data_IF_487401526812
#
_entry.id   IF_487401526812
#
_cell.length_a   1.000
_cell.length_b   1.000
_cell.length_c   1.000
_cell.angle_alpha   90.00
_cell.angle_beta   90.00
_cell.angle_gamma   90.00
#
_symmetry.space_group_name_H-M   'P 1'
#
loop_
_entity.id
_entity.type
_entity.pdbx_description
1 polymer ?
#
# COMPACT_ATOMS: atom_id res chain seq x y z
N UNK A 1 -11.07 -16.23 -3.29
CA UNK A 1 -11.06 -17.32 -2.70
C UNK A 1 -11.33 -18.94 -2.77
N UNK A 2 -12.23 -19.09 -4.08
CA UNK A 2 -12.45 -20.14 -4.65
C UNK A 2 -11.20 -21.08 -5.86
N UNK A 3 -10.95 -19.69 -6.45
CA UNK A 3 -9.15 -19.71 -7.50
C UNK A 3 -8.03 -20.81 -6.63
N UNK A 4 -8.26 -20.68 -5.67
CA UNK A 4 -7.14 -21.09 -4.92
C UNK A 4 -7.07 -22.05 -3.86
N UNK A 5 -8.63 -23.01 -4.05
CA UNK A 5 -8.99 -24.06 -3.22
C UNK A 5 -9.32 -25.30 -4.31
N UNK A 6 -9.46 -24.75 -5.81
CA UNK A 6 -9.57 -25.88 -6.96
C UNK A 6 -8.71 -26.17 -7.78
N UNK A 7 -7.17 -25.25 -7.29
CA UNK A 7 -6.27 -25.52 -8.16
C UNK A 7 -6.64 -26.03 -10.15
N UNK A 8 -7.26 -24.65 -10.75
CA UNK A 8 -7.19 -25.39 -12.32
C UNK A 8 -5.60 -23.85 -12.69
N UNK A 9 -4.98 -24.33 -12.76
CA UNK A 9 -3.26 -24.21 -13.67
C UNK A 9 -3.65 -23.24 -14.63
N UNK A 10 -4.84 -23.90 -15.35
CA UNK A 10 -4.89 -23.09 -16.82
C UNK A 10 -5.91 -21.56 -16.69
N UNK A 11 -6.40 -21.91 -15.77
CA UNK A 11 -7.58 -20.68 -15.42
C UNK A 11 -6.92 -19.78 -14.02
N UNK A 12 -5.84 -19.94 -13.32
CA UNK A 12 -5.61 -19.16 -12.43
C UNK A 12 -4.45 -17.99 -12.50
N UNK A 13 -3.47 -18.84 -13.74
CA UNK A 13 -2.42 -17.77 -14.13
C UNK A 13 -3.01 -17.10 -15.11
N UNK A 14 -3.82 -17.07 -16.11
CA UNK A 14 -4.24 -16.00 -16.80
C UNK A 14 -5.04 -14.99 -16.28
N UNK A 15 -5.73 -15.63 -15.32
CA UNK A 15 -6.77 -14.14 -14.49
C UNK A 15 -5.71 -13.70 -13.67
N UNK A 16 -5.01 -14.19 -13.13
CA UNK A 16 -3.27 -13.25 -12.04
C UNK A 16 -2.62 -12.79 -13.36
N UNK A 17 -2.55 -12.85 -14.42
CA UNK A 17 -2.06 -11.87 -15.47
C UNK A 17 -3.35 -10.60 -15.64
N UNK A 18 -4.06 -10.90 -15.95
CA UNK A 18 -5.20 -9.87 -16.21
C UNK A 18 -5.02 -8.99 -14.82
N UNK A 19 -5.71 -9.60 -13.37
CA UNK A 19 -5.52 -8.49 -12.62
C UNK A 19 -4.05 -7.74 -12.42
N UNK A 20 -2.82 -8.03 -12.76
CA UNK A 20 -1.88 -7.56 -12.59
C UNK A 20 -2.01 -6.52 -13.65
N UNK A 21 -2.42 -6.44 -15.07
CA UNK A 21 -2.41 -5.66 -15.92
C UNK A 21 -3.49 -4.31 -15.26
N UNK A 22 -4.44 -5.33 -14.85
CA UNK A 22 -5.10 -3.67 -14.59
C UNK A 22 -4.63 -2.99 -12.85
N UNK A 23 -3.67 -3.71 -11.91
CA UNK A 23 -3.54 -3.48 -11.10
C UNK A 23 -2.12 -2.24 -11.65
N UNK A 24 -1.57 -2.51 -12.73
CA UNK A 24 -0.47 -2.13 -13.12
C UNK A 24 -0.83 -0.49 -13.79
N UNK A 25 -2.23 -0.43 -14.87
CA UNK A 25 -3.30 0.45 -14.91
C UNK A 25 -3.68 1.13 -13.98
N UNK A 26 -4.23 1.22 -12.59
CA UNK A 26 -4.56 1.41 -11.31
C UNK A 26 -3.45 2.15 -10.68
N UNK A 27 -2.20 1.68 -10.49
CA UNK A 27 -0.70 2.12 -10.29
C UNK A 27 -0.33 3.37 -11.25
N UNK A 28 -0.38 3.22 -12.26
CA UNK A 28 -0.35 4.71 -12.98
C UNK A 28 -0.97 5.66 -13.10
N UNK A 29 -2.17 5.42 -12.89
CA UNK A 29 -3.58 6.59 -12.82
C UNK A 29 -3.66 6.89 -10.93
N UNK A 30 -3.22 6.25 -10.07
CA UNK A 30 -2.43 6.55 -8.99
C UNK A 30 -1.65 7.54 -8.55
N UNK A 31 -0.62 7.20 -9.43
CA UNK A 31 0.46 7.96 -9.47
C UNK A 31 0.31 9.94 -9.26
N UNK A 32 -0.71 10.04 -10.44
CA UNK A 32 -1.12 11.32 -11.38
C UNK A 32 -2.27 11.94 -10.47
N UNK A 33 -2.65 11.53 -9.65
CA UNK A 33 -3.87 12.20 -8.46
C UNK A 33 -3.26 13.06 -7.69
N UNK A 34 -2.16 12.46 -6.79
CA UNK A 34 -2.22 13.52 -5.73
C UNK A 34 -1.43 14.90 -6.82
N UNK A 35 -0.90 14.86 -7.35
CA UNK A 35 -0.59 15.90 -8.39
C UNK A 35 -1.02 17.08 -8.71
N UNK A 36 -1.89 16.40 -9.23
CA UNK A 36 -3.50 17.06 -9.87
C UNK A 36 -4.29 17.77 -9.10
N UNK A 37 -4.96 16.65 -7.64
CA UNK A 37 -5.33 17.89 -6.69
C UNK A 37 -4.45 18.33 -6.31
N UNK A 38 -3.21 18.41 -5.91
CA UNK A 38 -2.55 19.19 -5.67
C UNK A 38 -2.40 20.54 -6.26
N UNK A 39 -2.38 20.84 -7.20
CA UNK A 39 -2.56 21.67 -8.44
C UNK A 39 -3.93 22.15 -8.26
N UNK A 40 -4.67 21.34 -8.02
CA UNK A 40 -5.98 21.98 -8.07
C UNK A 40 -6.17 22.94 -6.55
N UNK A 41 -5.87 22.21 -5.26
CA UNK A 41 -5.71 22.69 -4.11
C UNK A 41 -4.74 23.85 -3.86
N UNK A 42 -4.08 24.20 -4.39
CA UNK A 42 -3.26 25.65 -5.13
C UNK A 42 -4.13 26.75 -5.38
N UNK A 43 -5.18 26.02 -7.01
CA UNK A 43 -5.98 27.39 -7.23
C UNK A 43 -6.59 27.53 -6.44
N UNK A 44 -7.73 26.87 -5.59
CA UNK A 44 -8.30 26.85 -4.33
C UNK A 44 -7.84 28.07 -3.63
N UNK A 45 -6.51 27.81 -2.93
CA UNK A 45 -6.44 28.43 -1.66
C UNK A 45 -5.90 29.96 -2.38
N UNK A 46 -5.48 30.52 -3.58
CA UNK A 46 -5.38 31.16 -4.05
C UNK A 46 -6.53 32.53 -4.39
N UNK A 47 -7.73 31.18 -4.52
CA UNK A 47 -8.84 32.16 -5.10
C UNK A 47 -9.39 32.72 -3.52
N UNK A 48 -9.02 31.90 -2.53
CA UNK A 48 -9.99 31.96 -1.22
C UNK A 48 -9.06 33.18 -0.80
N UNK A 49 -7.72 33.39 -0.97
CA UNK A 49 -6.90 34.46 -0.08
C UNK A 49 -7.17 35.46 -1.21
N UNK A 50 -7.21 35.78 -2.41
CA UNK A 50 -7.86 36.36 -3.15
C UNK A 50 -9.20 37.18 -2.50
N UNK A 51 -10.12 36.69 -2.34
CA UNK A 51 -11.51 36.78 -1.30
C UNK A 51 -11.51 36.91 -0.07
N UNK A 52 -10.40 36.54 0.71
CA UNK A 52 -10.24 37.30 2.09
C UNK A 52 -9.76 38.83 1.94
N UNK A 53 -8.98 38.61 1.29
CA UNK A 53 -7.81 40.16 1.07
C UNK A 53 -8.72 41.44 0.22
N UNK A 54 -10.02 41.02 -0.44
CA UNK A 54 -11.03 41.87 -0.87
C UNK A 54 -11.74 42.48 -0.21
N UNK A 55 -12.53 41.29 1.14
CA UNK A 55 -13.48 41.76 2.09
C UNK A 55 -12.68 42.47 3.36
N UNK A 56 -11.19 42.06 3.56
CA UNK A 56 -10.33 42.74 4.15
C UNK A 56 -10.56 44.11 4.14
N UNK A 57 -10.15 44.72 2.41
CA UNK A 57 -9.75 46.17 1.87
C UNK A 57 -11.37 46.82 1.98
N UNK A 58 -13.01 46.05 1.58
CA UNK A 58 -14.02 46.89 1.92
C UNK A 58 -14.35 46.66 3.72
N UNK A 59 -13.55 46.50 4.42
CA UNK A 59 -14.02 46.70 5.98
C UNK A 59 -12.90 47.66 6.19
N UNK A 60 -12.22 48.06 5.92
CA UNK A 60 -11.04 49.04 5.98
C UNK A 60 -11.28 50.50 5.01
N UNK A 61 -11.73 50.36 3.90
CA UNK A 61 -12.70 51.52 3.03
C UNK A 61 -14.03 51.57 3.24
N UNK A 62 -14.36 52.29 4.50
CA UNK A 62 -16.15 52.25 4.47
C UNK A 62 -16.41 53.29 3.93
N UNK A 63 -16.37 53.14 2.26
CA UNK A 63 -16.98 54.15 1.48
C UNK A 63 -18.37 53.66 0.53
N UNK A 64 -19.23 54.40 0.71
CA UNK A 64 -21.07 53.98 0.36
C UNK A 64 -20.76 53.41 -1.22
N UNK A 65 -21.65 52.24 -1.50
CA UNK A 65 -21.80 51.63 -2.94
C UNK A 65 -21.79 52.35 -4.08
N UNK A 66 -21.11 53.26 -4.71
CA UNK A 66 -21.03 53.89 -6.13
C UNK A 66 -20.91 52.82 -6.70
N UNK A 67 -21.88 52.57 -7.58
CA UNK A 67 -21.96 51.63 -9.06
C UNK A 67 -20.27 51.65 -9.08
N UNK A 68 -20.62 50.00 -9.20
CA UNK A 68 -18.99 49.21 -9.92
C UNK A 68 -19.41 49.10 -11.24
N UNK A 69 -19.12 49.17 -12.06
CA UNK A 69 -19.44 48.49 -13.27
C UNK A 69 -19.33 46.65 -13.34
N UNK A 70 -20.70 46.50 -13.46
CA UNK A 70 -20.99 45.06 -13.86
C UNK A 70 -19.93 44.60 -14.67
N UNK A 71 -19.33 44.68 -15.02
CA UNK A 71 -18.77 44.04 -15.99
C UNK A 71 -16.70 43.70 -15.93
N UNK A 72 -16.69 44.42 -14.59
CA UNK A 72 -15.09 43.50 -14.27
C UNK A 72 -15.20 43.95 -12.67
N UNK A 73 -16.33 42.86 -12.50
CA UNK A 73 -16.60 41.94 -11.04
C UNK A 73 -15.13 40.63 -11.35
N UNK A 74 -14.38 40.65 -10.75
CA UNK A 74 -13.99 39.22 -10.52
C UNK A 74 -14.73 37.92 -10.78
N UNK A 75 -14.48 36.69 -11.82
CA UNK A 75 -14.99 35.70 -11.89
C UNK A 75 -15.38 34.72 -10.74
N UNK A 76 -14.54 34.91 -10.05
CA UNK A 76 -14.40 34.37 -8.37
C UNK A 76 -15.69 34.56 -7.42
N UNK A 77 -16.25 35.96 -7.54
CA UNK A 77 -17.31 36.31 -6.80
C UNK A 77 -18.79 35.85 -6.90
N UNK A 78 -18.53 34.95 -8.16
CA UNK A 78 -20.02 34.35 -8.43
C UNK A 78 -20.10 33.24 -7.92
N UNK A 79 -21.40 32.93 -7.78
CA UNK A 79 -21.87 31.87 -7.10
C UNK A 79 -21.72 30.30 -8.24
N UNK A 80 -21.51 30.76 -9.66
CA UNK A 80 -21.72 29.68 -10.16
C UNK A 80 -20.28 29.04 -10.24
N UNK A 81 -19.43 29.74 -10.25
CA UNK A 81 -17.42 29.55 -10.53
C UNK A 81 -17.60 28.66 -9.08
N UNK A 82 -18.08 28.70 -7.77
CA UNK A 82 -17.93 28.34 -6.56
C UNK A 82 -18.30 26.54 -7.27
N UNK A 83 -18.98 26.69 -7.45
CA UNK A 83 -20.33 25.53 -8.12
C UNK A 83 -19.09 24.55 -9.04
N UNK A 84 -19.22 25.36 -9.96
CA UNK A 84 -18.06 24.65 -10.89
C UNK A 84 -16.82 24.14 -9.97
N UNK A 85 -16.37 24.91 -9.34
CA UNK A 85 -14.91 24.40 -8.92
C UNK A 85 -15.63 23.30 -7.49
N UNK A 86 -16.59 22.99 -6.84
CA UNK A 86 -17.29 22.06 -6.45
C UNK A 86 -17.38 20.83 -7.04
N UNK A 87 -17.91 21.29 -8.02
CA UNK A 87 -18.40 19.74 -8.94
C UNK A 87 -17.14 19.43 -9.70
N UNK A 88 -15.94 19.98 -10.23
CA UNK A 88 -14.94 19.57 -10.24
C UNK A 88 -14.02 18.84 -9.19
N UNK A 89 -14.01 19.43 -7.72
CA UNK A 89 -13.58 18.75 -6.97
C UNK A 89 -14.16 17.28 -6.67
N UNK A 90 -15.76 17.02 -6.79
CA UNK A 90 -16.79 16.20 -6.66
C UNK A 90 -16.12 15.04 -8.00
N UNK A 91 -15.64 15.36 -8.90
CA UNK A 91 -15.82 14.32 -10.04
C UNK A 91 -13.89 14.37 -9.96
N UNK A 92 -12.89 14.36 -9.22
CA UNK A 92 -11.35 13.85 -9.00
C UNK A 92 -11.79 13.08 -7.61
N UNK A 93 -12.98 13.37 -6.88
CA UNK A 93 -13.54 12.16 -5.88
C UNK A 93 -13.58 11.34 -6.19
N UNK A 94 -14.81 11.15 -6.68
CA UNK A 94 -15.45 9.82 -7.72
C UNK A 94 -14.23 9.16 -8.24
N UNK A 95 -13.69 9.77 -9.13
CA UNK A 95 -12.13 9.36 -10.21
C UNK A 95 -11.33 8.19 -8.87
N UNK A 96 -11.32 9.02 -7.89
CA UNK A 96 -10.11 8.65 -7.11
C UNK A 96 -10.96 7.22 -6.42
N UNK A 97 -12.04 7.84 -6.22
CA UNK A 97 -12.77 6.42 -5.28
C UNK A 97 -12.70 5.19 -6.21
N UNK A 98 -13.22 5.32 -7.36
CA UNK A 98 -12.94 4.20 -8.78
C UNK A 98 -12.10 3.42 -8.72
N UNK A 99 -10.68 4.30 -8.61
CA UNK A 99 -9.33 3.86 -8.50
C UNK A 99 -8.90 3.20 -7.11
N UNK A 100 -8.92 3.58 -6.23
CA UNK A 100 -9.10 3.40 -4.78
C UNK A 100 -10.10 1.82 -4.41
N UNK A 101 -11.54 1.60 -5.26
CA UNK A 101 -12.00 0.37 -5.12
C UNK A 101 -11.39 -0.90 -6.04
N UNK A 102 -11.05 0.07 -7.31
CA UNK A 102 -10.57 -1.21 -8.04
C UNK A 102 -8.82 -2.07 -7.24
N UNK A 103 -7.80 -1.08 -6.80
CA UNK A 103 -6.78 -1.40 -6.31
C UNK A 103 -6.91 -2.04 -5.02
N UNK A 104 -8.05 -2.16 -4.37
CA UNK A 104 -8.49 -2.77 -2.89
C UNK A 104 -9.02 -4.04 -3.65
N UNK A 105 -10.09 -3.99 -4.76
CA UNK A 105 -9.96 -5.32 -4.68
C UNK A 105 -9.41 -6.39 -5.62
N UNK A 106 -8.39 -5.86 -6.30
CA UNK A 106 -7.12 -6.73 -6.53
C UNK A 106 -5.97 -6.81 -5.51
N UNK A 107 -5.96 -5.96 -4.65
CA UNK A 107 -5.36 -6.58 -3.55
C UNK A 107 -6.22 -7.69 -2.59
N UNK A 108 -7.31 -7.76 -2.30
CA UNK A 108 -8.53 -8.65 -1.47
C UNK A 108 -8.45 -10.26 -2.77
N UNK A 109 -8.19 -9.89 -3.61
CA UNK A 109 -8.39 -10.79 -4.58
C UNK A 109 -6.64 -11.55 -4.78
N UNK A 110 -5.67 -11.16 -4.49
CA UNK A 110 -4.31 -11.38 -4.40
C UNK A 110 -4.08 -11.86 -3.28
N UNK A 111 -4.44 -11.40 -1.93
CA UNK A 111 -4.44 -11.12 -0.60
C UNK A 111 -4.06 -13.51 -0.33
N UNK A 112 -5.11 -14.15 -0.70
CA UNK A 112 -4.85 -15.29 0.21
C UNK A 112 -4.11 -16.32 -1.19
N UNK A 113 -3.82 -16.01 -2.60
CA UNK A 113 -2.54 -16.40 -2.99
C UNK A 113 -1.05 -16.77 -2.87
N UNK A 114 -1.03 -15.45 -2.17
CA UNK A 114 0.09 -15.57 -1.00
C UNK A 114 0.36 -16.56 -0.23
N UNK A 115 -0.69 -17.51 -0.02
CA UNK A 115 -0.77 -18.74 0.89
C UNK A 115 -0.70 -20.31 -0.08
N UNK A 116 -0.39 -19.64 -1.34
CA UNK A 116 -0.24 -21.03 -2.38
C UNK A 116 0.64 -21.39 -2.58
N UNK A 117 0.90 -22.81 -2.80
CA UNK A 117 2.08 -23.74 -3.07
C UNK A 117 2.53 -23.97 -4.45
N UNK A 118 2.03 -22.86 -5.06
CA UNK A 118 2.81 -22.76 -6.68
C UNK A 118 3.29 -21.31 -6.69
N UNK A 119 4.90 -21.80 -6.71
CA UNK A 119 5.74 -20.45 -7.26
C UNK A 119 5.22 -19.57 -7.99
N UNK A 120 4.63 -19.51 -9.60
CA UNK A 120 4.07 -18.84 -10.05
C UNK A 120 2.78 -18.04 -9.86
N UNK A 121 2.14 -18.96 -9.18
CA UNK A 121 1.08 -17.65 -8.72
C UNK A 121 1.11 -17.03 -7.77
N UNK A 122 2.05 -17.48 -6.61
CA UNK A 122 2.43 -17.02 -5.62
C UNK A 122 3.77 -15.21 -6.27
N UNK A 123 4.70 -15.59 -6.90
CA UNK A 123 5.61 -14.36 -7.36
C UNK A 123 4.10 -13.34 -8.30
N UNK A 124 2.82 -13.56 -9.17
CA UNK A 124 2.54 -12.26 -9.64
C UNK A 124 1.57 -11.91 -8.75
N UNK A 125 1.00 -12.75 -7.56
CA UNK A 125 -0.33 -12.30 -6.51
C UNK A 125 1.19 -11.20 -5.48
N UNK A 126 2.13 -11.44 -5.08
CA UNK A 126 3.18 -10.61 -4.80
C UNK A 126 3.31 -9.24 -5.32
N UNK A 127 3.73 -9.14 -6.89
CA UNK A 127 3.91 -8.12 -7.52
C UNK A 127 2.09 -7.19 -7.78
N UNK A 128 1.19 -8.06 -8.19
CA UNK A 128 -0.04 -7.64 -7.94
C UNK A 128 -0.49 -6.48 -5.96
N UNK A 129 0.21 -7.42 -5.15
CA UNK A 129 -0.14 -7.17 -3.97
C UNK A 129 0.89 -5.41 -3.83
N UNK A 130 2.37 -5.62 -4.30
CA UNK A 130 3.46 -4.15 -3.98
C UNK A 130 2.40 -3.27 -4.99
N UNK A 131 1.79 -3.10 -6.08
CA UNK A 131 1.42 -1.93 -6.91
C UNK A 131 -0.11 -1.57 -6.16
N UNK A 132 -1.08 -2.66 -5.82
CA UNK A 132 -2.03 -1.98 -5.11
C UNK A 132 -1.86 -1.80 -3.58
N UNK A 133 -0.47 -1.70 -3.23
CA UNK A 133 -0.03 -1.41 -1.72
C UNK A 133 0.01 0.51 -2.03
N UNK A 134 0.98 0.51 -3.40
CA UNK A 134 1.76 1.97 -3.69
C UNK A 134 0.55 2.90 -4.02
N UNK A 135 -0.59 2.31 -5.27
CA UNK A 135 -1.97 2.65 -5.61
C UNK A 135 -2.92 3.14 -4.52
N UNK A 136 -3.25 2.25 -2.86
CA UNK A 136 -3.52 3.05 -1.79
C UNK A 136 -3.31 3.87 -1.56
N UNK A 137 -1.91 3.57 -1.37
CA UNK A 137 -1.22 5.01 -0.68
C UNK A 137 -1.66 6.71 -1.01
N UNK A 138 -1.32 6.53 -2.43
CA UNK A 138 -1.20 7.66 -2.98
C UNK A 138 -2.66 8.00 -3.29
N UNK A 139 -3.76 7.18 -3.19
CA UNK A 139 -5.31 7.35 -3.28
C UNK A 139 -4.93 8.02 -1.71
N UNK A 140 -4.47 7.73 -0.61
CA UNK A 140 -4.77 8.33 0.87
C UNK A 140 -4.48 9.71 0.98
N UNK A 141 -3.16 9.86 -0.06
CA UNK A 141 -2.25 11.38 -0.11
C UNK A 141 -3.49 12.17 -0.66
N UNK A 142 -4.01 11.55 -2.18
CA UNK A 142 -5.01 12.55 -2.50
C UNK A 142 -6.21 12.68 -1.88
N UNK A 143 -6.90 11.40 -0.71
CA UNK A 143 -7.77 12.63 0.05
C UNK A 143 -7.34 12.94 0.59
N UNK A 144 -6.27 13.54 1.60
CA UNK A 144 -5.88 14.16 2.21
C UNK A 144 -6.31 15.76 1.67
N UNK A 145 -5.55 15.60 1.06
CA UNK A 145 -5.15 16.93 -0.15
C UNK A 145 -6.71 17.35 -0.76
N UNK A 146 -7.51 16.70 -1.17
CA UNK A 146 -8.70 16.86 -1.59
C UNK A 146 -10.10 17.29 -0.18
N UNK A 147 -9.61 17.04 1.16
CA UNK A 147 -10.29 17.19 2.32
C UNK A 147 -9.58 18.42 2.60
N UNK A 148 -8.71 19.05 2.87
CA UNK A 148 -8.13 20.61 2.98
C UNK A 148 -8.65 21.15 2.30
N UNK A 149 -8.29 21.17 0.79
CA UNK A 149 -9.29 22.00 -0.51
C UNK A 149 -10.96 22.07 -0.06
N UNK A 150 -11.82 21.04 0.44
CA UNK A 150 -12.99 20.84 0.49
C UNK A 150 -13.07 21.67 1.50
N UNK A 151 -12.36 22.14 2.61
CA UNK A 151 -12.51 23.37 3.90
C UNK A 151 -12.20 24.50 3.06
N UNK A 152 -11.13 24.65 2.74
CA UNK A 152 -10.84 25.58 1.74
C UNK A 152 -11.75 26.58 1.09
N UNK A 153 -12.40 25.53 -0.24
CA UNK A 153 -13.71 26.03 -0.47
C UNK A 153 -14.82 26.39 0.45
N UNK A 154 -14.75 26.03 1.20
CA UNK A 154 -16.32 25.70 2.18
C UNK A 154 -15.70 27.31 3.18
N UNK A 155 -14.65 27.86 3.54
CA UNK A 155 -14.50 29.23 4.36
C UNK A 155 -14.18 29.76 3.32
N UNK A 156 -14.38 30.11 2.04
CA UNK A 156 -14.79 30.68 0.67
C UNK A 156 -16.09 30.70 0.64
N UNK A 157 -16.93 30.30 0.58
CA UNK A 157 -18.11 30.16 0.61
C UNK A 157 -19.10 30.46 1.62
N UNK A 158 -18.41 30.53 3.03
CA UNK A 158 -18.51 31.06 4.14
C UNK A 158 -18.51 32.38 4.12
N UNK A 159 -17.06 32.96 3.19
CA UNK A 159 -16.66 34.38 3.46
C UNK A 159 -17.81 35.42 2.64
N UNK A 160 -18.35 34.63 1.17
CA UNK A 160 -19.12 35.45 0.57
C UNK A 160 -20.61 35.13 0.80
N UNK A 161 -20.81 34.71 1.73
CA UNK A 161 -22.35 33.96 2.60
C UNK A 161 -23.23 33.65 1.33
N UNK A 162 -22.28 32.48 0.85
CA UNK A 162 -23.40 31.62 -0.05
C UNK A 162 -23.66 30.70 0.53
N UNK A 163 -24.48 30.69 1.04
CA UNK A 163 -25.76 29.47 2.49
C UNK A 163 -26.49 28.47 1.74
N UNK A 164 -26.73 28.68 0.20
CA UNK A 164 -27.37 27.75 -0.65
C UNK A 164 -26.16 26.82 -0.99
N UNK A 165 -25.14 26.92 -1.27
CA UNK A 165 -23.76 25.64 -1.26
C UNK A 165 -23.62 25.02 0.03
N UNK A 166 -23.42 25.89 1.13
CA UNK A 166 -23.35 25.12 2.15
C UNK A 166 -23.81 24.11 2.59
N UNK A 167 -25.23 24.07 2.36
CA UNK A 167 -25.91 22.65 2.69
C UNK A 167 -25.71 21.15 1.90
N UNK A 168 -25.63 21.71 0.57
CA UNK A 168 -24.91 20.49 -0.40
C UNK A 168 -23.69 19.87 0.07
N UNK A 169 -22.54 20.83 0.95
CA UNK A 169 -21.32 20.15 1.13
C UNK A 169 -21.83 18.90 2.16
N UNK A 170 -22.43 19.34 2.87
CA UNK A 170 -22.10 18.51 4.38
C UNK A 170 -22.73 17.20 4.27
N UNK A 171 -23.83 16.73 3.10
CA UNK A 171 -24.45 15.82 3.17
C UNK A 171 -23.75 14.70 2.81
N UNK A 172 -22.35 14.50 1.90
CA UNK A 172 -21.83 13.73 1.20
C UNK A 172 -21.21 13.05 2.54
N UNK A 173 -21.28 12.20 3.22
CA UNK A 173 -19.89 11.73 3.81
C UNK A 173 -19.19 9.96 3.22
N UNK A 174 -18.28 10.66 3.59
CA UNK A 174 -17.24 9.39 2.89
C UNK A 174 -16.66 8.05 3.26
N UNK A 175 -17.01 6.86 2.45
CA UNK A 175 -17.31 5.76 2.80
C UNK A 175 -15.97 5.55 2.96
N UNK A 176 -14.79 5.15 4.38
CA UNK A 176 -13.73 5.38 4.42
C UNK A 176 -13.31 3.83 3.93
N UNK A 177 -13.38 3.11 2.94
CA UNK A 177 -12.87 1.87 2.75
C UNK A 177 -11.62 1.46 2.40
N UNK A 178 -10.70 2.54 1.85
CA UNK A 178 -9.72 2.60 1.02
C UNK A 178 -8.64 3.14 1.81
N UNK A 179 -8.19 2.87 3.24
CA UNK A 179 -7.18 3.42 3.63
C UNK A 179 -6.20 2.27 3.79
N UNK A 180 -5.03 3.06 4.06
CA UNK A 180 -3.69 1.91 3.87
C UNK A 180 -3.85 1.19 5.07
N UNK A 181 -3.73 1.83 6.42
CA UNK A 181 -3.45 0.95 7.61
C UNK A 181 -4.64 -0.34 7.89
N UNK A 182 -5.65 -0.03 7.47
CA UNK A 182 -6.56 -1.83 7.50
C UNK A 182 -6.16 -2.47 6.74
N UNK A 183 -5.93 -2.12 5.24
CA UNK A 183 -5.69 -2.81 4.45
C UNK A 183 -4.35 -3.80 4.54
N UNK A 184 -3.33 -3.10 4.96
CA UNK A 184 -2.26 -3.94 5.44
C UNK A 184 -2.05 -4.86 6.59
N UNK A 185 -3.26 -4.35 7.58
CA UNK A 185 -3.82 -5.23 8.81
C UNK A 185 -3.99 -6.86 8.02
N UNK A 186 -4.70 -6.75 6.97
CA UNK A 186 -5.60 -8.00 6.36
C UNK A 186 -4.33 -8.81 5.98
N UNK A 187 -3.30 -7.69 5.08
CA UNK A 187 -2.24 -8.66 3.99
C UNK A 187 -1.46 -9.21 5.14
N UNK A 188 -1.33 -8.61 6.07
CA UNK A 188 0.41 -9.04 6.64
C UNK A 188 0.26 -10.51 7.79
N UNK A 189 -1.28 -11.03 7.82
CA UNK A 189 -0.83 -12.64 8.08
C UNK A 189 -0.76 -13.35 7.04
N UNK A 190 -0.62 -13.15 5.25
CA UNK A 190 -0.50 -13.53 4.29
C UNK A 190 0.81 -13.81 4.13
N UNK A 191 1.72 -12.72 4.35
CA UNK A 191 2.70 -12.05 4.26
C UNK A 191 3.59 -13.52 4.84
N UNK A 192 3.37 -13.51 6.38
CA UNK A 192 4.04 -13.95 7.09
C UNK A 192 4.18 -15.71 6.73
N UNK A 193 2.58 -16.17 6.45
CA UNK A 193 2.43 -17.21 5.45
C UNK A 193 3.19 -17.59 4.41
N UNK A 194 3.50 -16.94 3.63
CA UNK A 194 4.20 -17.15 2.38
C UNK A 194 5.81 -17.08 3.01
N UNK A 195 6.44 -16.43 4.04
CA UNK A 195 7.43 -16.32 4.08
C UNK A 195 7.78 -18.00 5.14
N UNK A 196 7.00 -18.62 6.00
CA UNK A 196 6.73 -19.99 6.62
C UNK A 196 6.39 -20.95 5.45
N UNK A 197 6.08 -20.44 4.31
CA UNK A 197 5.73 -22.15 3.67
C UNK A 197 6.82 -22.41 2.50
N UNK A 198 7.96 -21.45 2.44
CA UNK A 198 9.36 -21.80 2.14
C UNK A 198 9.50 -22.41 0.69
N UNK A 199 8.44 -21.78 -0.06
CA UNK A 199 7.98 -22.47 -1.02
C UNK A 199 9.58 -22.92 -2.42
N UNK A 200 10.05 -21.22 -2.39
CA UNK A 200 10.64 -21.22 -3.50
C UNK A 200 12.19 -19.82 -3.10
N UNK A 201 13.47 -20.25 -3.44
CA UNK A 201 14.56 -18.93 -3.24
C UNK A 201 13.47 -17.45 -3.34
N UNK A 202 13.16 -17.76 -4.95
CA UNK A 202 12.53 -16.59 -5.71
C UNK A 202 11.73 -15.90 -4.67
N UNK A 203 10.83 -16.70 -4.65
CA UNK A 203 9.60 -16.20 -3.51
C UNK A 203 9.79 -15.94 -2.62
N UNK A 204 10.93 -16.25 -1.65
CA UNK A 204 11.33 -15.57 -0.59
C UNK A 204 11.78 -13.86 -0.45
N UNK A 205 12.92 -14.41 -1.34
CA UNK A 205 13.09 -12.71 -1.42
C UNK A 205 12.44 -11.92 -2.34
N UNK A 206 11.18 -12.19 -3.27
CA UNK A 206 10.37 -11.06 -3.14
C UNK A 206 9.30 -10.70 -2.41
N UNK A 207 8.95 -11.81 -1.19
CA UNK A 207 8.28 -11.79 -0.17
C UNK A 207 8.89 -10.86 0.39
N UNK A 208 10.14 -10.48 0.91
CA UNK A 208 11.07 -9.79 1.35
C UNK A 208 11.41 -8.13 1.39
N UNK A 209 11.18 -8.20 -0.20
CA UNK A 209 11.13 -6.81 -1.02
C UNK A 209 9.93 -6.22 -1.19
N UNK A 210 8.64 -6.90 -0.96
CA UNK A 210 7.58 -6.38 -0.88
C UNK A 210 7.56 -6.37 0.74
N UNK A 211 7.89 -6.94 1.66
CA UNK A 211 7.64 -6.09 3.03
C UNK A 211 8.25 -5.06 3.31
N UNK A 212 9.80 -4.86 2.84
CA UNK A 212 10.68 -3.50 2.66
C UNK A 212 9.88 -2.42 2.27
N UNK A 213 8.80 -2.71 1.20
CA UNK A 213 8.43 -1.39 0.52
C UNK A 213 6.72 -0.97 1.04
N UNK A 214 6.26 -2.24 1.30
CA UNK A 214 5.07 -1.76 1.97
C UNK A 214 5.43 -1.74 4.17
N UNK A 215 6.26 -1.17 4.59
CA UNK A 215 6.85 -0.71 5.92
C UNK A 215 7.31 0.57 5.07
N UNK A 216 7.89 0.68 4.22
CA UNK A 216 8.29 2.26 3.66
C UNK A 216 6.76 3.35 3.36
N UNK A 217 6.28 2.35 2.85
CA UNK A 217 4.77 2.84 2.25
C UNK A 217 3.65 3.30 3.38
N UNK A 218 3.83 2.78 4.52
CA UNK A 218 3.10 2.91 6.10
C UNK A 218 3.68 2.91 7.13
N UNK A 219 5.07 3.57 6.99
CA UNK A 219 5.16 3.98 8.02
C UNK A 219 5.61 2.61 9.39
N UNK A 220 6.70 2.98 9.96
CA UNK A 220 7.16 1.89 10.86
C UNK A 220 6.81 1.97 12.23
N UNK A 221 6.24 2.85 12.76
CA UNK A 221 5.44 2.81 13.70
C UNK A 221 3.79 1.60 13.79
N UNK A 222 3.76 1.29 12.97
CA UNK A 222 2.53 0.14 12.40
C UNK A 222 3.00 -1.27 12.60
N UNK A 223 4.46 -1.48 12.16
CA UNK A 223 4.88 -2.51 12.23
C UNK A 223 5.75 -3.26 13.52
N UNK A 224 5.58 -1.87 14.16
CA UNK A 224 6.93 -2.57 15.55
C UNK A 224 5.87 -3.60 16.31
N UNK A 225 4.43 -3.95 16.78
CA UNK A 225 4.39 -4.94 17.23
C UNK A 225 3.91 -6.20 17.05
N UNK A 226 3.82 -5.82 15.30
CA UNK A 226 3.95 -7.17 14.20
C UNK A 226 5.05 -7.74 14.13
N UNK A 227 6.41 -7.13 14.41
CA UNK A 227 7.72 -7.25 14.56
C UNK A 227 7.93 -8.38 15.57
N UNK A 228 7.30 -7.36 17.00
CA UNK A 228 7.48 -8.52 17.75
C UNK A 228 6.74 -9.78 18.36
N UNK A 229 5.86 -9.93 17.36
CA UNK A 229 4.85 -10.97 17.51
C UNK A 229 5.20 -12.16 16.36
N UNK A 230 5.53 -11.46 15.38
CA UNK A 230 5.39 -12.45 14.05
C UNK A 230 7.21 -12.29 13.40
N UNK A 231 7.97 -11.61 13.83
CA UNK A 231 9.30 -11.07 13.70
C UNK A 231 9.96 -12.69 13.61
N UNK A 232 9.68 -13.54 14.50
CA UNK A 232 10.54 -14.71 14.79
C UNK A 232 10.87 -15.44 13.84
N UNK A 233 9.47 -15.68 12.92
CA UNK A 233 9.45 -16.28 11.66
C UNK A 233 10.21 -15.58 10.35
N UNK A 234 10.38 -14.48 10.66
CA UNK A 234 11.34 -13.86 9.59
C UNK A 234 13.00 -13.69 10.01
N UNK A 235 12.95 -13.44 11.29
CA UNK A 235 14.92 -13.83 11.77
C UNK A 235 15.06 -15.61 12.08
N UNK A 236 14.08 -16.48 11.77
CA UNK A 236 15.02 -17.28 11.94
C UNK A 236 15.03 -17.93 10.40
N UNK A 237 14.76 -17.23 9.54
CA UNK A 237 15.16 -16.90 7.78
C UNK A 237 16.72 -16.92 7.82
N UNK A 238 17.32 -16.12 9.07
CA UNK A 238 18.81 -15.45 9.50
C UNK A 238 19.26 -16.66 10.21
N UNK A 239 19.00 -17.59 10.92
CA UNK A 239 19.58 -18.77 11.44
C UNK A 239 19.37 -19.39 10.55
N UNK A 240 19.15 -20.06 9.58
CA UNK A 240 19.07 -20.76 8.13
C UNK A 240 20.58 -21.51 8.41
N UNK A 241 21.07 -22.44 8.97
CA UNK A 241 22.39 -22.70 8.89
C UNK A 241 22.84 -22.92 7.36
N UNK A 242 24.12 -22.77 7.10
CA UNK A 242 23.80 -22.71 5.11
C UNK A 242 24.30 -24.35 4.98
N UNK A 243 24.88 -24.92 6.18
CA UNK A 243 25.36 -26.45 6.32
C UNK A 243 24.09 -27.52 6.59
N UNK A 244 22.88 -27.12 7.08
CA UNK A 244 22.24 -28.30 7.29
C UNK A 244 20.96 -28.30 6.63
N UNK A 245 21.39 -30.17 5.21
CA UNK A 245 20.21 -31.03 5.17
C UNK A 245 19.58 -30.80 6.38
N UNK A 246 17.92 -30.76 5.79
CA UNK A 246 17.14 -31.08 7.14
C UNK A 246 16.82 -32.35 6.90
N UNK A 247 17.51 -33.41 7.54
CA UNK A 247 16.83 -34.47 7.97
C UNK A 247 15.14 -34.32 8.60
N UNK A 248 14.47 -34.80 8.03
CA UNK A 248 13.01 -35.23 8.52
C UNK A 248 13.15 -35.72 9.45
N UNK A 249 13.29 -35.01 10.83
CA UNK A 249 13.09 -36.30 11.80
C UNK A 249 11.49 -36.82 11.84
N UNK A 250 11.65 -38.29 11.46
CA UNK A 250 10.24 -38.37 12.16
C UNK A 250 10.89 -39.88 12.49
N UNK A 251 10.93 -40.39 13.58
CA UNK A 251 10.94 -41.17 14.23
C UNK A 251 9.94 -42.15 14.40
N UNK A 252 9.58 -42.81 13.40
CA UNK A 252 8.64 -43.88 13.73
C UNK A 252 9.37 -44.96 13.02
N UNK A 253 9.25 -46.20 13.65
CA UNK A 253 10.30 -47.66 13.52
C UNK A 253 10.51 -48.16 12.14
N UNK A 254 11.42 -48.52 12.17
CA UNK A 254 11.96 -49.91 11.51
C UNK A 254 11.27 -49.98 9.74
N UNK A 255 12.35 -49.45 8.91
CA UNK A 255 12.37 -50.14 7.45
C UNK A 255 13.52 -50.23 7.36
N UNK A 256 14.15 -51.24 7.45
CA UNK A 256 15.61 -51.81 6.45
C UNK A 256 15.43 -51.59 5.36
N UNK A 257 15.45 -50.52 4.46
CA UNK A 257 16.00 -50.09 3.03
C UNK A 257 16.82 -51.55 2.15
N UNK A 258 16.21 -52.59 1.60
CA UNK A 258 17.03 -53.04 0.88
C UNK A 258 17.81 -52.73 -0.45
N UNK A 259 18.98 -53.37 -1.14
CA UNK A 259 19.43 -52.11 -2.32
C UNK A 259 18.63 -52.14 -3.44
N UNK A 260 17.59 -52.80 -3.82
CA UNK A 260 17.08 -53.35 -5.30
C UNK A 260 15.40 -52.96 -5.32
N UNK A 261 15.08 -52.14 -5.12
CA UNK A 261 14.10 -51.65 -5.02
C UNK A 261 14.06 -50.09 -5.36
N UNK A 262 14.06 -49.81 -7.09
CA UNK A 262 13.88 -48.67 -7.77
C UNK A 262 12.21 -48.53 -7.88
N UNK A 263 11.91 -47.70 -7.14
CA UNK A 263 10.74 -47.04 -7.16
C UNK A 263 10.80 -45.64 -7.85
N UNK A 264 10.74 -45.14 -8.72
CA UNK A 264 10.41 -43.76 -8.99
C UNK A 264 9.69 -42.99 -7.96
N UNK A 265 9.92 -41.78 -7.08
CA UNK A 265 9.80 -40.35 -7.10
C UNK A 265 10.87 -39.79 -7.17
N UNK A 266 10.40 -38.87 -8.12
CA UNK A 266 11.10 -37.44 -8.68
C UNK A 266 10.69 -36.88 -7.17
N UNK A 267 12.03 -36.91 -6.72
CA UNK A 267 12.24 -35.82 -4.99
C UNK A 267 13.47 -35.37 -6.02
N UNK A 268 12.55 -33.67 -6.44
CA UNK A 268 12.90 -32.71 -6.82
C UNK A 268 13.51 -31.83 -5.53
N UNK A 269 14.79 -32.05 -4.92
CA UNK A 269 15.09 -31.45 -3.81
C UNK A 269 15.38 -29.71 -4.39
N UNK A 270 14.83 -28.86 -3.57
CA UNK A 270 14.43 -27.86 -3.70
C UNK A 270 15.67 -26.78 -2.76
N UNK A 271 16.38 -27.40 -2.28
CA UNK A 271 17.46 -26.67 -1.67
C UNK A 271 18.88 -27.54 -1.73
N UNK A 272 19.37 -26.59 -2.63
CA UNK A 272 20.48 -26.33 -2.89
C UNK A 272 21.31 -25.73 -1.54
N UNK A 273 22.64 -25.84 -1.13
CA UNK A 273 23.07 -24.70 -0.01
C UNK A 273 23.45 -23.61 -0.72
N UNK A 274 23.41 -23.22 -2.00
CA UNK A 274 23.40 -22.03 -2.13
C UNK A 274 22.19 -21.02 -2.03
N UNK A 275 20.96 -21.39 -1.46
CA UNK A 275 19.51 -21.09 -1.52
C UNK A 275 20.08 -20.79 -0.16
N UNK A 276 20.09 -21.25 0.78
CA UNK A 276 20.58 -20.80 2.05
C UNK A 276 21.02 -19.20 2.51
N UNK A 277 22.37 -18.87 1.61
CA UNK A 277 22.92 -17.93 2.00
C UNK A 277 22.26 -16.75 1.26
N UNK A 278 21.54 -17.22 0.02
CA UNK A 278 20.59 -15.99 -1.28
C UNK A 278 19.74 -15.32 0.05
N UNK A 279 18.68 -16.21 0.70
CA UNK A 279 17.93 -15.71 1.78
C UNK A 279 18.42 -14.84 2.75
N UNK A 280 19.51 -15.24 3.22
CA UNK A 280 20.10 -14.54 4.41
C UNK A 280 20.39 -13.36 3.82
N UNK A 281 21.03 -13.22 2.84
CA UNK A 281 21.77 -11.90 1.95
C UNK A 281 20.11 -10.57 1.52
N UNK A 282 19.10 -11.76 1.40
CA UNK A 282 18.03 -10.80 0.47
C UNK A 282 16.89 -10.47 2.13
N UNK A 283 17.18 -10.84 3.12
CA UNK A 283 16.55 -10.87 4.32
C UNK A 283 17.50 -9.36 5.22
N UNK A 284 18.78 -9.68 5.17
CA UNK A 284 19.62 -8.35 5.33
C UNK A 284 19.77 -7.01 4.41
N UNK A 285 19.53 -7.13 3.32
CA UNK A 285 18.90 -6.04 2.01
C UNK A 285 17.65 -5.65 2.66
N UNK A 286 16.87 -6.51 2.85
CA UNK A 286 15.62 -5.68 3.66
C UNK A 286 15.47 -4.96 4.68
N UNK A 287 16.04 -5.79 5.40
CA UNK A 287 16.85 -4.87 6.63
C UNK A 287 17.48 -3.49 6.36
N UNK A 288 18.48 -3.35 5.20
CA UNK A 288 19.18 -2.39 5.16
C UNK A 288 18.04 -1.19 4.93
N UNK A 289 17.50 -1.84 3.72
CA UNK A 289 16.22 -1.14 2.89
C UNK A 289 15.28 -0.21 4.24
N UNK A 290 14.73 -1.03 5.17
CA UNK A 290 13.69 -0.35 6.19
C UNK A 290 14.56 0.32 7.24
N UNK A 291 16.18 0.61 7.38
CA UNK A 291 16.81 1.28 8.25
C UNK A 291 17.66 2.40 7.32
N UNK A 292 17.18 3.00 6.12
CA UNK A 292 17.39 3.48 5.89
C UNK A 292 16.73 4.83 5.73
N UNK A 293 15.48 4.53 5.87
CA UNK A 293 14.17 5.53 6.30
C UNK A 293 14.05 5.90 7.17
N UNK A 294 14.10 7.14 7.79
CA UNK A 294 13.78 7.94 9.26
C UNK A 294 12.46 7.30 9.78
N UNK A 295 11.33 6.97 8.97
CA UNK A 295 9.88 7.04 9.22
C UNK A 295 10.24 4.95 9.37
N UNK A 296 10.91 4.72 8.84
CA UNK A 296 10.33 2.93 8.78
C UNK A 296 11.84 2.32 9.73
N UNK A 297 12.43 3.28 9.96
CA UNK A 297 13.90 2.79 11.45
C UNK A 297 13.28 2.37 12.30
N UNK A 298 12.47 3.46 12.73
CA UNK A 298 11.71 2.76 14.23
C UNK A 298 10.69 1.36 14.29
N UNK A 299 10.58 0.64 12.97
CA UNK A 299 9.95 -0.55 13.33
C UNK A 299 11.08 -1.47 13.65
N UNK A 300 12.08 -1.08 13.55
CA UNK A 300 13.51 -1.83 14.06
C UNK A 300 13.98 -1.94 15.36
N UNK A 301 13.44 -0.35 15.74
CA UNK A 301 14.04 -0.17 16.78
C UNK A 301 14.11 -1.61 18.01
N UNK A 302 13.51 -1.72 18.18
CA UNK A 302 12.89 -2.77 19.48
C UNK A 302 13.22 -4.49 19.14
N UNK A 303 13.56 -4.42 17.88
CA UNK A 303 14.24 -5.83 17.58
C UNK A 303 15.65 -6.04 17.08
N UNK A 304 16.34 -4.77 17.55
CA UNK A 304 18.05 -4.70 16.60
C UNK A 304 18.42 -5.25 17.52
N UNK A 305 18.34 -5.29 18.80
CA UNK A 305 18.58 -6.33 19.54
C UNK A 305 19.22 -7.52 19.94
N UNK A 306 17.74 -8.13 19.14
CA UNK A 306 17.56 -9.75 18.68
C UNK A 306 18.00 -10.24 17.53
N UNK A 307 17.87 -8.99 16.34
CA UNK A 307 18.59 -9.64 15.00
C UNK A 307 20.29 -9.75 15.24
N UNK A 308 20.82 -8.45 16.03
CA UNK A 308 22.11 -8.66 15.75
C UNK A 308 22.64 -10.06 16.96
N UNK A 309 21.89 -10.28 18.00
CA UNK A 309 22.22 -11.27 18.67
C UNK A 309 22.39 -12.65 17.69
N UNK A 310 21.21 -12.72 17.10
CA UNK A 310 20.94 -13.99 15.44
C UNK A 310 22.54 -13.74 14.93
N UNK A 311 22.64 -12.54 14.58
CA UNK A 311 23.47 -12.27 13.09
C UNK A 311 24.95 -13.32 14.29
N UNK A 312 25.04 -12.33 15.44
CA UNK A 312 26.43 -12.38 15.84
C UNK A 312 26.80 -14.17 16.73
N UNK A 313 25.47 -15.18 16.53
CA UNK A 313 25.52 -16.10 16.78
C UNK A 313 25.96 -17.07 15.40
N UNK A 314 25.67 -16.55 14.40
CA UNK A 314 26.31 -17.42 12.84
C UNK A 314 27.64 -17.14 12.96
N UNK A 315 28.73 -16.45 13.55
CA UNK A 315 29.76 -15.59 13.30
C UNK A 315 30.69 -16.57 14.76
N UNK A 316 29.94 -17.14 15.01
CA UNK A 316 30.77 -18.15 16.22
C UNK A 316 30.54 -19.60 15.90
#
# INVERSE_FOLDING_TARGET
EVLGRHDHPHLTVPFLKAVFEITKACTHESISLPDEVQSFSVKARSEHQAVQSLIEKRRETSVMPGTMDVDAQPDFLSLEYWEDLLCNLNDMRKYRRIVASLAGSCLSASTPLLSSTKEAACLVALDIVENAVVSIAKVEDAYKCENETKAVIKEAVQLLSLDELLDDMDTAEDVDENRLLPAMNKLWPYLVICLKNKISMPTVRRCTEVIGRTIQISGGNFFVRRFHKDGYIIWRLLALSPFRRRTLSLMDEKAIILPYRNTSLTSEEPMAEISGQKIQIAVLDMITEISSHKRSAIALESVLKKICGLVMCIIH
#
